data_IF_362373019878
#
_entry.id   IF_362373019878
#
_cell.length_a   1.000
_cell.length_b   1.000
_cell.length_c   1.000
_cell.angle_alpha   90.00
_cell.angle_beta   90.00
_cell.angle_gamma   90.00
#
_symmetry.space_group_name_H-M   'P 1'
#
loop_
_entity.id
_entity.type
_entity.pdbx_description
1 polymer ?
#
# COMPACT_ATOMS: atom_id res chain seq x y z
N UNK A 1 -29.65 -7.60 8.53
CA UNK A 1 -30.10 -6.38 8.21
C UNK A 1 -29.07 -5.82 7.66
N UNK A 2 -27.52 -5.59 8.17
CA UNK A 2 -26.53 -4.73 7.24
C UNK A 2 -26.04 -5.40 6.09
N UNK A 3 -25.95 -6.81 5.66
CA UNK A 3 -26.01 -6.59 4.51
C UNK A 3 -27.17 -7.11 3.58
N UNK A 4 -28.37 -6.91 3.64
CA UNK A 4 -29.60 -6.75 2.87
C UNK A 4 -29.44 -5.29 2.33
N UNK A 5 -28.84 -4.38 3.56
CA UNK A 5 -28.53 -2.97 3.23
C UNK A 5 -27.16 -2.85 2.38
N UNK A 6 -26.07 -3.46 2.34
CA UNK A 6 -24.84 -3.31 1.41
C UNK A 6 -25.51 -4.21 -0.06
N UNK A 7 -26.24 -4.89 -0.03
CA UNK A 7 -27.12 -5.56 -1.15
C UNK A 7 -27.97 -4.46 -1.68
N UNK A 8 -28.63 -3.81 -1.67
CA UNK A 8 -29.06 -2.84 -2.20
C UNK A 8 -28.31 -1.19 -2.52
N UNK A 9 -27.24 -1.05 -1.69
CA UNK A 9 -26.65 0.02 -2.40
C UNK A 9 -24.93 -0.18 -2.96
N UNK A 10 -24.94 -1.65 -3.19
CA UNK A 10 -24.14 -2.33 -4.04
C UNK A 10 -24.95 -3.18 -5.08
N UNK A 11 -25.46 -2.57 -5.95
CA UNK A 11 -26.25 -3.79 -6.87
C UNK A 11 -24.88 -4.47 -8.19
N UNK A 12 -24.13 -5.88 -7.95
CA UNK A 12 -23.66 -5.93 -8.77
C UNK A 12 -22.60 -5.49 -9.98
N UNK A 13 -21.75 -4.83 -8.87
CA UNK A 13 -21.07 -3.62 -10.58
C UNK A 13 -19.67 -3.68 -9.85
N UNK A 14 -18.71 -4.71 -8.92
CA UNK A 14 -17.74 -4.40 -8.55
C UNK A 14 -16.73 -5.27 -9.58
N UNK A 15 -17.75 -5.40 -10.53
CA UNK A 15 -16.69 -6.04 -11.63
C UNK A 15 -16.06 -4.96 -12.51
N UNK A 16 -16.32 -3.70 -12.68
CA UNK A 16 -15.91 -2.64 -12.70
C UNK A 16 -14.95 -1.91 -12.16
N UNK A 17 -13.98 -2.01 -11.11
CA UNK A 17 -13.17 -1.31 -11.11
C UNK A 17 -13.06 0.11 -10.95
N UNK A 18 -13.89 0.27 -9.85
CA UNK A 18 -13.77 2.13 -10.14
C UNK A 18 -12.44 3.09 -9.84
N UNK A 19 -11.92 2.30 -9.23
CA UNK A 19 -10.14 2.59 -8.97
C UNK A 19 -9.43 1.96 -9.70
N UNK A 20 -8.19 2.81 -10.68
CA UNK A 20 -7.57 2.49 -11.56
C UNK A 20 -6.40 2.86 -11.12
N UNK A 21 -5.95 4.02 -9.86
CA UNK A 21 -4.81 4.52 -9.70
C UNK A 21 -4.68 4.43 -8.46
N UNK A 22 -3.25 4.46 -7.88
CA UNK A 22 -2.75 4.19 -6.63
C UNK A 22 -2.98 5.15 -5.67
N UNK A 23 -3.26 6.10 -5.80
CA UNK A 23 -3.98 7.34 -5.14
C UNK A 23 -5.19 6.94 -4.68
N UNK A 24 -6.79 6.29 -5.39
CA UNK A 24 -7.63 6.26 -5.52
C UNK A 24 -8.12 4.91 -4.17
N UNK A 25 -6.63 3.58 -4.55
CA UNK A 25 -6.91 2.53 -3.78
C UNK A 25 -6.58 2.99 -2.54
N UNK A 26 -5.00 3.43 -2.21
CA UNK A 26 -4.39 4.21 -1.52
C UNK A 26 -5.58 5.16 -0.17
N UNK A 27 -6.75 5.64 -0.80
CA UNK A 27 -7.55 6.45 -0.38
C UNK A 27 -8.45 5.10 0.20
N UNK A 28 -8.73 4.33 -0.83
CA UNK A 28 -10.01 3.05 -0.10
C UNK A 28 -9.53 2.57 1.27
N UNK A 29 -7.84 2.04 1.26
CA UNK A 29 -7.36 1.52 2.49
C UNK A 29 -7.35 2.20 3.50
N UNK A 30 -7.43 3.96 3.31
CA UNK A 30 -7.46 4.42 4.44
C UNK A 30 -8.62 4.69 5.19
N UNK A 31 -9.69 4.42 4.41
CA UNK A 31 -11.46 4.95 4.75
C UNK A 31 -11.73 3.19 5.30
N UNK A 32 -11.11 2.49 4.65
CA UNK A 32 -11.49 1.09 4.88
C UNK A 32 -10.32 0.65 6.53
N UNK A 33 -9.35 0.79 6.60
CA UNK A 33 -8.59 1.31 7.60
C UNK A 33 -9.13 2.00 9.23
N UNK A 34 -9.88 3.31 8.61
CA UNK A 34 -10.65 4.13 9.63
C UNK A 34 -12.11 3.82 10.08
N UNK A 35 -12.67 2.93 8.78
CA UNK A 35 -13.82 2.48 9.46
C UNK A 35 -14.02 1.22 9.86
N UNK A 36 -12.80 0.46 10.10
CA UNK A 36 -12.94 -1.05 10.52
C UNK A 36 -13.59 -1.88 9.33
N UNK A 37 -13.37 -1.76 7.80
CA UNK A 37 -13.84 -3.06 6.83
C UNK A 37 -12.65 -3.44 6.25
N UNK A 38 -11.98 -5.02 7.18
CA UNK A 38 -11.01 -5.56 7.02
C UNK A 38 -11.10 -6.48 5.36
N UNK A 39 -12.58 -6.65 5.12
CA UNK A 39 -12.72 -6.78 3.82
C UNK A 39 -12.09 -6.08 2.81
N UNK A 40 -12.54 -4.55 2.75
CA UNK A 40 -12.17 -3.93 1.83
C UNK A 40 -11.19 -3.73 1.74
N UNK A 41 -10.35 -3.63 2.83
CA UNK A 41 -8.99 -3.12 3.59
C UNK A 41 -7.96 -4.04 2.81
N UNK A 42 -8.67 -5.75 3.09
CA UNK A 42 -7.60 -6.42 2.21
C UNK A 42 -7.82 -6.29 0.99
N UNK A 43 -8.71 -6.22 -0.11
CA UNK A 43 -9.20 -6.00 -1.34
C UNK A 43 -8.53 -4.72 -1.67
N UNK A 44 -8.05 -3.58 -1.00
CA UNK A 44 -7.15 -2.64 -1.66
C UNK A 44 -5.73 -2.76 -1.48
N UNK A 45 -5.29 -3.49 -0.25
CA UNK A 45 -3.76 -4.26 -0.55
C UNK A 45 -3.48 -5.01 -1.32
N UNK A 46 -4.13 -5.90 -1.83
CA UNK A 46 -4.36 -6.89 -3.09
C UNK A 46 -4.13 -6.00 -4.20
N UNK A 47 -4.91 -5.05 -4.92
CA UNK A 47 -5.07 -3.91 -5.29
C UNK A 47 -3.59 -3.13 -5.71
N UNK A 48 -3.69 -2.65 -4.49
CA UNK A 48 -1.97 -1.65 -4.57
C UNK A 48 -0.73 -2.43 -4.31
N UNK A 49 -0.68 -3.51 -4.21
CA UNK A 49 0.38 -4.27 -4.17
C UNK A 49 1.11 -4.47 -5.34
N UNK A 50 0.52 -4.88 -7.04
CA UNK A 50 1.08 -4.53 -8.02
C UNK A 50 1.12 -3.20 -8.51
N UNK A 51 0.45 -2.22 -8.23
CA UNK A 51 0.58 -0.59 -8.55
C UNK A 51 1.95 0.24 -7.44
N UNK A 52 1.64 -0.08 -6.30
CA UNK A 52 3.20 0.70 -5.72
C UNK A 52 4.42 0.26 -5.74
N UNK A 53 5.36 1.54 -6.05
CA UNK A 53 6.67 0.97 -5.67
C UNK A 53 7.30 0.57 -4.65
N UNK A 54 8.36 0.22 -4.53
CA UNK A 54 8.80 -0.30 -3.22
C UNK A 54 8.84 0.42 -2.07
N UNK A 55 9.17 1.73 -2.01
CA UNK A 55 8.94 2.98 -1.54
C UNK A 55 7.59 3.40 -0.97
N UNK A 56 6.92 3.01 -2.22
CA UNK A 56 5.16 3.42 -1.79
C UNK A 56 4.97 2.17 -0.52
N UNK A 57 5.53 0.96 -1.15
CA UNK A 57 4.73 -0.22 -0.21
C UNK A 57 5.39 -0.03 1.31
N UNK A 58 6.61 1.07 1.76
CA UNK A 58 7.72 1.01 2.76
C UNK A 58 6.41 1.94 3.70
N UNK A 59 6.21 3.19 2.61
CA UNK A 59 5.39 4.38 3.96
C UNK A 59 4.46 3.94 4.03
N UNK A 60 3.45 3.32 3.03
CA UNK A 60 2.32 2.71 3.45
C UNK A 60 2.34 1.20 4.10
N UNK A 61 3.24 0.58 4.50
CA UNK A 61 3.20 -0.44 4.95
C UNK A 61 3.44 0.01 6.64
N UNK A 62 4.04 1.36 6.85
CA UNK A 62 3.79 1.72 7.77
C UNK A 62 2.92 2.49 8.74
N UNK A 63 2.35 3.40 7.55
CA UNK A 63 1.39 4.02 7.76
C UNK A 63 0.03 3.21 7.81
N UNK A 64 -0.38 2.11 7.43
CA UNK A 64 -1.14 0.99 7.32
C UNK A 64 -0.92 -0.15 8.24
N UNK A 65 -0.01 -0.03 9.09
CA UNK A 65 0.91 -1.27 9.97
C UNK A 65 0.73 -2.77 8.80
N UNK A 66 1.11 -3.19 7.65
CA UNK A 66 0.89 -4.11 6.62
C UNK A 66 2.34 -4.32 7.16
N UNK A 67 2.65 -5.23 8.20
CA UNK A 67 4.36 -5.77 7.86
C UNK A 67 4.59 -6.59 6.93
N UNK A 68 3.84 -7.33 6.08
CA UNK A 68 4.00 -8.19 5.08
C UNK A 68 4.85 -8.03 3.96
N UNK A 69 4.63 -6.29 3.69
CA UNK A 69 5.10 -5.63 2.43
C UNK A 69 6.34 -5.05 2.62
N UNK A 70 7.02 -4.74 3.88
CA UNK A 70 8.18 -4.86 4.44
C UNK A 70 9.24 -5.05 3.96
N UNK A 71 9.58 -6.11 4.27
CA UNK A 71 10.64 -7.02 4.20
C UNK A 71 10.85 -7.42 2.50
N UNK A 72 9.76 -7.82 1.59
CA UNK A 72 9.83 -7.52 -0.02
C UNK A 72 10.02 -6.54 -0.70
N UNK A 73 9.65 -4.93 0.06
CA UNK A 73 9.90 -4.29 -0.75
C UNK A 73 11.43 -3.42 -0.30
N UNK A 74 11.72 -3.86 0.90
CA UNK A 74 13.38 -3.20 1.18
C UNK A 74 14.01 -4.44 0.86
N UNK A 75 14.10 -5.77 0.46
CA UNK A 75 14.54 -6.50 -0.53
C UNK A 75 14.50 -6.20 -1.79
N UNK A 76 13.74 -5.61 -2.53
CA UNK A 76 13.38 -4.62 -4.02
C UNK A 76 13.81 -3.79 -4.05
N UNK A 77 13.92 -2.97 -2.99
CA UNK A 77 15.31 -1.75 -2.86
C UNK A 77 16.70 -2.44 -2.88
N UNK A 78 17.16 -3.53 -2.16
CA UNK A 78 18.15 -3.36 -1.85
C UNK A 78 19.00 -4.00 -3.01
N UNK A 79 17.99 -4.40 -3.97
CA UNK A 79 18.79 -5.52 -5.37
C UNK A 79 18.50 -4.45 -6.62
N UNK A 80 17.98 -3.16 -6.34
CA UNK A 80 17.98 -2.09 -7.12
C UNK A 80 19.28 -1.72 -7.76
N UNK A 81 19.66 -1.45 -8.60
CA UNK A 81 21.20 -1.09 -8.69
C UNK A 81 21.11 0.95 -8.67
N UNK A 82 20.28 1.41 -9.29
CA UNK A 82 20.00 2.43 -8.76
C UNK A 82 20.00 3.03 -7.28
N UNK A 83 20.61 4.40 -7.12
CA UNK A 83 20.57 4.97 -4.95
C UNK A 83 19.52 5.25 -5.23
N UNK A 84 18.89 5.69 -3.63
CA UNK A 84 17.87 6.11 -3.56
C UNK A 84 18.33 7.51 -3.88
N UNK A 85 16.91 8.24 -4.88
CA UNK A 85 16.57 9.96 -4.59
C UNK A 85 16.84 10.57 -3.69
N UNK A 86 17.02 11.36 -3.73
CA UNK A 86 17.21 12.34 -2.32
C UNK A 86 15.16 12.75 -2.06
N UNK A 87 14.56 12.87 -3.01
CA UNK A 87 12.89 12.47 -2.64
C UNK A 87 12.26 11.21 -2.63
N UNK A 88 12.94 10.25 -2.75
CA UNK A 88 12.74 9.29 -2.45
C UNK A 88 13.53 8.45 -0.83
N UNK A 89 14.45 9.36 -0.77
CA UNK A 89 15.10 9.31 1.07
C UNK A 89 14.62 9.81 1.99
N UNK A 90 13.69 11.39 1.40
CA UNK A 90 13.02 11.72 2.64
C UNK A 90 11.08 11.32 2.56
N UNK A 91 11.02 10.35 1.63
CA UNK A 91 9.70 9.77 1.64
C UNK A 91 9.96 8.71 2.56
N UNK A 92 10.79 8.02 2.07
CA UNK A 92 11.41 6.69 3.44
C UNK A 92 11.70 7.35 4.85
N UNK A 93 12.05 8.58 5.12
CA UNK A 93 12.79 8.65 6.47
C UNK A 93 13.99 8.56 6.67
N UNK A 94 14.92 9.10 7.56
CA UNK A 94 16.30 9.15 7.59
C UNK A 94 16.54 7.45 7.92
N UNK A 95 15.44 6.93 9.11
CA UNK A 95 15.66 5.57 9.44
C UNK A 95 15.87 4.67 8.46
N UNK A 96 14.97 4.57 7.90
CA UNK A 96 14.65 3.12 6.76
C UNK A 96 15.66 3.25 5.26
N UNK A 97 15.52 4.99 5.17
CA UNK A 97 16.97 5.19 4.47
C UNK A 97 18.61 4.05 4.42
N UNK A 98 18.72 4.95 6.02
CA UNK A 98 20.12 4.62 6.40
C UNK A 98 19.92 2.98 6.81
N UNK A 99 18.51 2.33 6.84
CA UNK A 99 18.53 0.73 6.58
C UNK A 99 19.18 0.18 5.49
N UNK A 100 18.33 0.48 4.26
CA UNK A 100 18.56 0.39 3.01
C UNK A 100 20.09 0.50 2.83
N UNK A 101 20.54 1.75 3.24
CA UNK A 101 22.01 1.72 2.79
C UNK A 101 23.09 0.47 3.32
N UNK A 102 22.66 0.71 5.00
CA UNK A 102 22.90 -0.91 5.36
C UNK A 102 23.10 -1.82 4.97
N UNK A 103 21.99 -2.49 4.07
CA UNK A 103 21.67 -3.68 3.92
C UNK A 103 22.65 -3.61 2.32
N UNK A 104 23.19 -2.69 1.55
CA UNK A 104 23.46 -2.34 0.29
C UNK A 104 25.14 -2.45 0.67
N UNK A 105 25.62 -1.83 1.57
CA UNK A 105 27.17 -2.65 2.23
C UNK A 105 27.18 -3.51 2.57
#
# INVERSE_FOLDING_TARGET
DFERFLGVLYPAAFHQHTATTLDEWTSILALSTQWGFDSIRLLAIKEVLPLASPIDKIVLGHKYDIQEWLPDAYHALCVRKDPLSDDEAERLGAKDTARVARIRE
#
